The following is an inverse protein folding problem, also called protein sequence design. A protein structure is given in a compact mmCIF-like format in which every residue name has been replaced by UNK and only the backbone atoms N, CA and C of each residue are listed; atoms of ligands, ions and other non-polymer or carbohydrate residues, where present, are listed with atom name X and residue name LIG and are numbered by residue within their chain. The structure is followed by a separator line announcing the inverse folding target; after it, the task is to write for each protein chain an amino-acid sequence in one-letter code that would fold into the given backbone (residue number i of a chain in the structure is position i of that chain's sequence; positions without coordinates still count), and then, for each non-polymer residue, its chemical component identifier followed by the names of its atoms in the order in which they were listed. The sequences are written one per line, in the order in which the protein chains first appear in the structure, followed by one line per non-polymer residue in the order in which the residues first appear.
data_IF_022545964588
#
_entry.id   IF_022545964588
#
_cell.length_a   1.000
_cell.length_b   1.000
_cell.length_c   1.000
_cell.angle_alpha   90.00
_cell.angle_beta   90.00
_cell.angle_gamma   90.00
#
_symmetry.space_group_name_H-M   'P 1'
#
loop_
_entity.id
_entity.type
_entity.pdbx_description
1 polymer ?
#
# COMPACT_ATOMS: atom_id res chain seq x y z
N UNK A 1 -0.60 -9.36 -19.69
CA UNK A 1 -1.41 -9.12 -19.83
C UNK A 1 -1.86 -8.99 -17.83
N UNK A 2 -1.46 -7.92 -16.93
CA UNK A 2 -1.76 -8.01 -15.59
C UNK A 2 -2.98 -7.28 -14.82
N UNK A 3 -3.99 -7.63 -15.96
CA UNK A 3 -5.30 -6.86 -15.75
C UNK A 3 -5.48 -6.77 -14.27
N UNK A 4 -5.26 -7.85 -13.09
CA UNK A 4 -5.51 -8.06 -11.89
C UNK A 4 -4.29 -7.05 -11.13
N UNK A 5 -3.51 -6.93 -11.37
CA UNK A 5 -2.39 -6.50 -10.80
C UNK A 5 -2.93 -4.32 -10.76
N UNK A 6 -2.97 -4.00 -11.99
CA UNK A 6 -3.83 -2.72 -12.46
C UNK A 6 -5.07 -2.62 -12.01
N UNK A 7 -6.41 -3.18 -11.71
CA UNK A 7 -7.20 -3.62 -10.90
C UNK A 7 -7.13 -2.97 -9.59
N UNK A 8 -6.04 -3.90 -8.87
CA UNK A 8 -5.63 -3.39 -7.65
C UNK A 8 -5.37 -2.38 -7.22
N UNK A 9 -4.24 -1.73 -7.91
CA UNK A 9 -3.64 -0.73 -8.13
C UNK A 9 -4.55 0.29 -8.06
N UNK A 10 -5.46 0.21 -9.37
CA UNK A 10 -6.51 1.31 -9.13
C UNK A 10 -7.62 1.72 -8.12
N UNK A 11 -8.01 0.48 -7.62
CA UNK A 11 -8.56 0.57 -6.52
C UNK A 11 -8.07 0.88 -5.57
N UNK A 12 -6.33 1.08 -5.05
CA UNK A 12 -5.62 1.11 -4.08
C UNK A 12 -5.68 2.76 -3.85
N UNK A 13 -5.13 3.66 -5.44
CA UNK A 13 -5.19 4.96 -5.24
C UNK A 13 -6.78 5.66 -5.05
N UNK A 14 -7.91 5.11 -5.41
CA UNK A 14 -9.06 5.33 -5.30
C UNK A 14 -10.29 5.41 -4.00
N UNK A 15 -9.43 4.59 -3.00
CA UNK A 15 -9.92 3.92 -1.89
C UNK A 15 -9.58 4.45 -0.84
N UNK A 16 -10.46 4.66 0.12
CA UNK A 16 -10.31 5.35 1.86
C UNK A 16 -9.29 4.82 2.88
N UNK A 17 -8.73 4.87 3.59
CA UNK A 17 -8.05 4.35 4.63
C UNK A 17 -8.77 3.16 5.07
N UNK A 18 -10.09 3.11 5.47
CA UNK A 18 -10.83 2.33 6.13
C UNK A 18 -11.46 1.16 5.39
N UNK A 19 -10.72 0.95 4.24
CA UNK A 19 -10.77 0.14 2.85
C UNK A 19 -9.93 -0.09 2.57
N UNK A 20 -8.76 0.14 3.05
CA UNK A 20 -7.46 -0.39 2.57
C UNK A 20 -6.95 -1.60 3.76
N UNK A 21 -7.86 -1.77 4.54
CA UNK A 21 -7.60 -3.22 5.06
C UNK A 21 -8.78 -4.29 4.04
N UNK A 22 -9.06 -3.97 3.84
CA UNK A 22 -9.72 -4.94 3.06
C UNK A 22 -8.81 -5.24 1.74
N UNK A 23 -8.35 -4.08 1.07
CA UNK A 23 -7.78 -4.21 0.01
C UNK A 23 -6.50 -4.90 0.15
N UNK A 24 -5.61 -4.69 1.25
CA UNK A 24 -4.42 -5.90 1.70
C UNK A 24 -4.79 -7.29 1.60
N UNK A 25 -6.21 -7.66 1.93
CA UNK A 25 -6.37 -9.15 2.04
C UNK A 25 -6.45 -9.26 1.00
N UNK A 26 -7.45 -8.77 -0.14
CA UNK A 26 -7.59 -8.62 -1.51
C UNK A 26 -6.01 -9.17 -2.24
N UNK A 27 -5.64 -8.28 -1.87
CA UNK A 27 -3.81 -8.81 -2.85
C UNK A 27 -3.23 -9.71 -2.19
N UNK A 28 -3.65 -10.15 -1.06
CA UNK A 28 -3.03 -11.82 -0.03
C UNK A 28 -3.61 -12.50 -0.81
N UNK A 29 -4.61 -12.70 -1.23
CA UNK A 29 -5.88 -13.79 -1.67
C UNK A 29 -5.18 -13.86 -3.22
N UNK A 30 -5.06 -12.74 -3.89
CA UNK A 30 -4.50 -12.95 -5.32
C UNK A 30 -3.22 -13.34 -5.92
N UNK A 31 -2.35 -13.26 -4.82
CA UNK A 31 -1.21 -14.08 -4.49
C UNK A 31 -1.13 -15.49 -4.24
N UNK A 32 -1.96 -15.88 -3.35
CA UNK A 32 -2.57 -17.18 -3.18
C UNK A 32 -2.96 -17.68 -4.43
N UNK A 33 -4.16 -17.12 -4.58
CA UNK A 33 -4.40 -17.89 -6.04
C UNK A 33 -3.69 -17.59 -6.86
N UNK A 34 -2.46 -17.16 -7.39
CA UNK A 34 -1.43 -17.15 -8.32
C UNK A 34 -1.93 -16.26 -9.64
N UNK A 35 -2.85 -15.14 -9.26
CA UNK A 35 -2.92 -14.02 -10.36
C UNK A 35 -2.24 -13.06 -10.36
N UNK A 36 -1.46 -12.77 -9.40
CA UNK A 36 -0.33 -11.83 -9.09
C UNK A 36 0.68 -12.35 -8.73
N UNK A 37 2.00 -11.91 -8.77
CA UNK A 37 3.54 -12.36 -8.63
C UNK A 37 3.67 -11.73 -6.48
N UNK A 38 4.67 -12.36 -6.32
CA UNK A 38 5.29 -12.15 -5.01
C UNK A 38 5.93 -10.76 -5.14
N UNK A 39 6.21 -10.07 -6.39
CA UNK A 39 6.85 -8.80 -6.71
C UNK A 39 5.43 -7.91 -7.11
N UNK A 40 4.66 -8.38 -7.05
CA UNK A 40 3.65 -7.33 -7.74
C UNK A 40 2.70 -7.26 -6.22
N UNK A 41 2.77 -8.53 -5.41
CA UNK A 41 1.99 -8.46 -3.85
C UNK A 41 2.77 -7.56 -3.49
N UNK A 42 3.91 -7.97 -3.14
CA UNK A 42 4.65 -6.28 -2.17
C UNK A 42 4.67 -5.31 -2.53
N UNK A 43 4.51 -4.76 -3.91
CA UNK A 43 4.55 -3.31 -4.55
C UNK A 43 2.75 -2.66 -4.07
N UNK A 44 1.84 -3.67 -4.31
CA UNK A 44 0.56 -3.56 -4.06
C UNK A 44 0.55 -3.32 -2.26
N UNK A 45 1.13 -4.16 -1.30
CA UNK A 45 1.00 -3.93 0.26
C UNK A 45 1.41 -2.74 0.30
N UNK A 46 3.17 -2.31 -0.20
CA UNK A 46 3.63 -1.13 0.26
C UNK A 46 3.04 -0.14 0.14
N UNK A 47 2.07 0.27 -1.56
CA UNK A 47 1.49 0.99 -1.40
C UNK A 47 -0.17 0.93 -0.53
N UNK A 48 -0.03 -0.01 -0.44
CA UNK A 48 -1.69 0.03 0.56
C UNK A 48 -1.02 0.17 2.23
N UNK A 49 -0.32 -0.20 2.55
CA UNK A 49 0.42 0.35 3.67
C UNK A 49 1.24 1.77 3.74
N UNK A 50 1.40 2.28 2.82
CA UNK A 50 2.09 3.92 2.48
C UNK A 50 0.56 4.72 2.56
N UNK A 51 -0.57 4.59 2.39
CA UNK A 51 -1.57 5.16 3.09
C UNK A 51 -2.47 4.90 3.98
N UNK A 52 -2.44 3.99 4.49
CA UNK A 52 -2.75 3.10 6.01
C UNK A 52 -1.77 3.83 7.30
N UNK A 53 -0.26 4.04 7.01
CA UNK A 53 0.73 4.66 7.39
C UNK A 53 1.42 5.91 7.17
N UNK A 54 0.84 6.96 6.55
CA UNK A 54 0.83 8.36 6.77
C UNK A 54 0.76 8.82 7.60
N UNK A 55 0.03 8.36 8.57
CA UNK A 55 -0.48 8.92 9.89
C UNK A 55 0.95 9.11 11.05
N UNK A 56 1.76 7.57 10.14
CA UNK A 56 2.85 7.59 11.67
C UNK A 56 4.36 8.15 11.04
N UNK A 57 4.52 8.54 9.70
CA UNK A 57 5.74 8.72 8.99
C UNK A 57 5.65 10.15 8.60
N UNK A 58 4.55 11.18 8.99
CA UNK A 58 4.76 12.71 8.99
C UNK A 58 5.15 12.95 10.14
N UNK A 59 5.26 12.16 11.23
CA UNK A 59 5.32 12.68 12.53
C UNK A 59 6.93 12.55 13.20
N UNK A 60 7.65 11.94 12.40
CA UNK A 60 9.06 11.57 12.85
C UNK A 60 10.18 12.14 12.05
N UNK A 61 10.06 13.25 10.91
CA UNK A 61 10.82 13.74 10.31
C UNK A 61 10.69 14.96 10.74
N UNK A 62 9.79 15.69 11.11
CA UNK A 62 9.48 16.88 11.82
C UNK A 62 9.68 17.03 13.01
N UNK A 63 10.17 15.96 13.95
CA UNK A 63 10.28 16.21 15.14
C UNK A 63 11.87 16.23 15.72
N UNK A 64 12.79 16.47 14.95
CA UNK A 64 14.43 16.46 15.43
C UNK A 64 15.49 16.23 14.01
N UNK A 65 14.95 17.14 13.61
CA UNK A 65 16.31 17.27 12.55
C UNK A 65 16.42 18.50 11.95
N UNK A 66 16.60 19.35 12.23
CA UNK A 66 17.36 20.86 12.26
C UNK A 66 17.55 21.72 13.28
N UNK A 67 18.68 20.51 13.87
CA UNK A 67 19.58 21.28 15.19
C UNK A 67 20.95 21.57 13.90
N UNK A 68 21.26 23.01 13.31
CA UNK A 68 22.26 23.41 12.71
C UNK A 68 22.03 24.84 12.12
N UNK A 69 22.01 25.66 12.73
CA UNK A 69 22.41 26.70 12.45
C UNK A 69 21.54 28.37 13.48
#
# INVERSE_FOLDING_TARGET
MRQHYDALKAKLQDTSKAESGKLVEEIKQAYEDGKIDKAEQQDLLQAAKGMLGSMELGNIKDAGFFDKR
#
